data_IF_908186627504
#
_entry.id   IF_908186627504
#
_cell.length_a   1.000
_cell.length_b   1.000
_cell.length_c   1.000
_cell.angle_alpha   90.00
_cell.angle_beta   90.00
_cell.angle_gamma   90.00
#
_symmetry.space_group_name_H-M   'P 1'
#
loop_
_entity.id
_entity.type
_entity.pdbx_description
1 polymer ?
#
# COMPACT_ATOMS: atom_id res chain seq x y z
N UNK A 1 -40.52 45.83 -28.54
CA UNK A 1 -41.18 45.82 -27.28
C UNK A 1 -41.95 44.49 -27.47
N UNK A 2 -42.11 42.95 -26.81
CA UNK A 2 -41.88 42.63 -25.25
C UNK A 2 -41.07 41.01 -25.39
N UNK A 3 -39.49 41.46 -24.96
CA UNK A 3 -39.26 40.48 -24.02
C UNK A 3 -40.16 39.61 -23.28
N UNK A 4 -39.63 38.16 -24.15
CA UNK A 4 -39.88 36.91 -23.24
C UNK A 4 -38.38 36.48 -22.47
N UNK A 5 -38.47 36.82 -21.29
CA UNK A 5 -37.13 36.67 -20.35
C UNK A 5 -38.20 35.27 -19.93
N UNK A 6 -38.20 34.00 -20.29
CA UNK A 6 -38.40 32.74 -19.61
C UNK A 6 -37.15 32.62 -18.59
N UNK A 7 -37.72 33.53 -17.11
CA UNK A 7 -37.26 33.43 -15.93
C UNK A 7 -37.68 32.05 -15.18
N UNK A 8 -36.63 31.14 -15.68
CA UNK A 8 -37.25 29.80 -15.31
C UNK A 8 -36.88 29.56 -13.27
N UNK A 9 -37.84 29.93 -13.07
CA UNK A 9 -37.89 30.11 -11.20
C UNK A 9 -36.73 28.96 -10.76
N UNK A 10 -35.53 29.37 -10.26
CA UNK A 10 -34.98 28.33 -9.34
C UNK A 10 -35.61 28.00 -8.19
N UNK A 11 -36.68 27.27 -8.48
CA UNK A 11 -37.11 26.63 -7.09
C UNK A 11 -36.88 25.71 -6.17
N UNK A 12 -36.56 26.46 -4.89
CA UNK A 12 -35.48 25.81 -4.11
C UNK A 12 -35.49 24.20 -3.77
N UNK A 13 -34.71 23.00 -4.35
CA UNK A 13 -35.33 21.99 -4.84
C UNK A 13 -34.40 21.28 -3.30
N UNK A 14 -35.51 21.10 -2.37
CA UNK A 14 -34.68 20.00 -1.44
C UNK A 14 -35.09 18.88 -2.32
N UNK A 15 -33.61 18.50 -3.37
CA UNK A 15 -34.15 17.02 -3.96
C UNK A 15 -32.97 16.09 -3.52
N UNK A 16 -33.80 15.19 -3.25
CA UNK A 16 -32.34 14.56 -2.12
C UNK A 16 -31.44 13.57 -4.28
N UNK A 17 -30.39 14.15 -3.13
CA UNK A 17 -29.48 14.40 -4.59
C UNK A 17 -29.18 12.92 -4.58
N UNK A 18 -29.85 12.17 -5.50
CA UNK A 18 -29.04 10.78 -6.18
C UNK A 18 -27.79 11.02 -6.65
N UNK A 19 -26.92 10.75 -5.85
CA UNK A 19 -25.10 10.47 -6.44
C UNK A 19 -24.94 9.56 -7.34
N UNK A 20 -25.75 8.47 -7.04
CA UNK A 20 -25.15 7.71 -8.46
C UNK A 20 -25.94 8.15 -9.77
N UNK A 21 -27.00 8.86 -9.93
CA UNK A 21 -27.44 9.49 -11.46
C UNK A 21 -26.44 10.87 -11.58
N UNK A 22 -25.77 11.71 -10.57
CA UNK A 22 -24.91 12.61 -11.00
C UNK A 22 -23.61 11.77 -11.63
N UNK A 23 -23.46 10.77 -11.05
CA UNK A 23 -21.94 9.74 -11.75
C UNK A 23 -22.43 8.67 -12.89
N UNK A 24 -23.64 8.50 -13.31
CA UNK A 24 -24.12 8.13 -14.59
C UNK A 24 -23.85 8.63 -15.91
N UNK A 25 -23.92 10.31 -15.32
CA UNK A 25 -23.59 11.49 -16.77
C UNK A 25 -21.90 11.70 -16.82
N UNK A 26 -21.84 11.64 -17.82
CA UNK A 26 -19.95 11.19 -17.96
C UNK A 26 -19.14 12.69 -17.96
N UNK A 27 -20.03 13.14 -18.10
CA UNK A 27 -19.16 15.18 -17.94
C UNK A 27 -19.25 15.45 -16.35
N UNK A 28 -20.26 15.25 -15.55
CA UNK A 28 -20.66 15.27 -14.28
C UNK A 28 -19.50 14.77 -13.23
N UNK A 29 -19.67 12.80 -13.78
CA UNK A 29 -18.40 12.19 -13.33
C UNK A 29 -17.46 12.55 -13.72
N UNK A 30 -17.26 13.14 -14.81
CA UNK A 30 -15.45 13.89 -14.57
C UNK A 30 -15.30 14.97 -14.05
N UNK A 31 -16.20 15.94 -14.03
CA UNK A 31 -15.82 17.47 -13.29
C UNK A 31 -15.71 17.03 -11.52
N UNK A 32 -16.87 16.08 -11.07
CA UNK A 32 -16.79 15.70 -9.55
C UNK A 32 -15.24 14.60 -9.29
N UNK A 33 -14.55 14.33 -10.07
CA UNK A 33 -13.54 13.54 -10.21
C UNK A 33 -12.65 14.55 -10.19
N UNK A 34 -12.19 15.40 -11.02
CA UNK A 34 -11.28 16.69 -11.02
C UNK A 34 -11.15 17.18 -9.86
N UNK A 35 -13.02 18.17 -9.34
CA UNK A 35 -13.04 19.01 -8.19
C UNK A 35 -12.13 17.80 -7.05
N UNK A 36 -12.46 16.76 -6.94
CA UNK A 36 -11.91 15.55 -5.89
C UNK A 36 -10.06 16.14 -6.03
N UNK A 37 -9.55 15.85 -7.31
CA UNK A 37 -8.24 15.59 -7.45
C UNK A 37 -7.47 16.66 -7.72
N UNK A 38 -8.37 17.88 -7.85
CA UNK A 38 -7.78 19.68 -7.96
C UNK A 38 -7.61 19.95 -6.50
N UNK A 39 -8.41 19.45 -5.45
CA UNK A 39 -8.20 19.73 -4.15
C UNK A 39 -7.69 18.87 -3.24
N UNK A 40 -7.14 19.52 -2.20
CA UNK A 40 -5.93 18.69 -1.34
C UNK A 40 -7.01 18.18 -0.36
N UNK A 41 -8.37 18.96 0.00
CA UNK A 41 -9.15 18.77 1.31
C UNK A 41 -10.04 17.31 1.23
N UNK A 42 -10.73 17.22 -0.06
CA UNK A 42 -11.30 16.37 -1.20
C UNK A 42 -10.08 15.11 -1.31
N UNK A 43 -9.37 15.54 -1.23
CA UNK A 43 -8.14 13.94 -1.93
C UNK A 43 -7.86 13.44 -0.67
N UNK A 44 -7.31 13.98 0.46
CA UNK A 44 -7.17 13.61 2.04
C UNK A 44 -8.06 13.02 2.47
N UNK A 45 -10.04 13.36 2.28
CA UNK A 45 -10.62 12.54 2.75
C UNK A 45 -10.85 11.59 1.69
N UNK A 46 -10.76 11.38 0.73
CA UNK A 46 -11.27 10.49 -0.42
C UNK A 46 -9.89 9.53 -0.48
N UNK A 47 -8.65 9.79 0.32
CA UNK A 47 -7.98 8.48 0.05
C UNK A 47 -8.62 8.01 1.73
N UNK A 48 -8.47 8.58 2.58
CA UNK A 48 -8.82 8.26 4.04
C UNK A 48 -9.81 7.21 3.77
N UNK A 49 -11.01 7.58 3.39
CA UNK A 49 -12.28 6.52 3.18
C UNK A 49 -11.60 5.37 2.26
N UNK A 50 -11.12 5.62 0.89
CA UNK A 50 -10.27 4.51 0.19
C UNK A 50 -9.42 3.23 1.28
N UNK A 51 -8.33 3.80 2.32
CA UNK A 51 -7.94 3.11 3.00
C UNK A 51 -8.53 1.87 3.77
N UNK A 52 -9.56 2.54 3.80
CA UNK A 52 -10.26 1.47 5.00
C UNK A 52 -12.12 0.80 4.13
N UNK A 53 -11.61 0.61 3.11
CA UNK A 53 -12.48 0.20 1.72
C UNK A 53 -11.67 -1.23 1.41
N UNK A 54 -11.92 -2.22 1.54
CA UNK A 54 -11.15 -3.35 0.90
C UNK A 54 -11.59 -3.62 -0.59
N UNK A 55 -12.50 -3.15 -0.97
CA UNK A 55 -12.48 -3.26 -2.82
C UNK A 55 -11.64 -2.40 -3.01
N UNK A 56 -11.42 -1.32 -2.76
CA UNK A 56 -10.27 -0.45 -2.88
C UNK A 56 -8.89 -0.34 -2.96
N UNK A 57 -9.17 -1.16 -1.96
CA UNK A 57 -7.32 -1.76 -1.67
C UNK A 57 -6.88 -2.79 -2.68
N UNK A 58 -8.50 -3.65 -2.75
CA UNK A 58 -7.51 -4.62 -4.06
C UNK A 58 -7.33 -4.04 -4.97
N UNK A 59 -8.42 -2.98 -6.01
CA UNK A 59 -7.89 -2.42 -6.75
C UNK A 59 -6.58 -1.76 -6.76
N UNK A 60 -5.92 -1.52 -5.67
CA UNK A 60 -4.70 -0.58 -5.48
C UNK A 60 -3.59 -1.15 -5.65
N UNK A 61 -3.96 -2.93 -5.14
CA UNK A 61 -3.09 -3.73 -4.75
C UNK A 61 -2.76 -4.18 -6.56
N UNK A 62 -3.66 -4.40 -7.21
CA UNK A 62 -3.75 -5.37 -8.39
C UNK A 62 -3.31 -4.16 -9.72
N UNK A 63 -3.13 -2.23 -9.11
CA UNK A 63 -2.84 -1.83 -10.21
C UNK A 63 -1.15 -1.65 -10.64
N UNK A 64 -0.74 -2.40 -11.48
CA UNK A 64 0.37 -2.29 -12.13
C UNK A 64 0.93 -0.85 -12.06
N UNK A 65 0.23 -0.25 -12.66
CA UNK A 65 0.96 1.37 -12.80
C UNK A 65 1.21 2.15 -11.40
N UNK A 66 0.24 1.69 -10.57
CA UNK A 66 0.47 2.61 -9.33
C UNK A 66 1.34 1.76 -8.86
N UNK A 67 1.69 0.77 -8.43
CA UNK A 67 2.90 -0.01 -7.89
C UNK A 67 4.04 0.06 -8.42
N UNK A 68 4.29 0.34 -9.98
CA UNK A 68 5.62 0.70 -11.13
C UNK A 68 5.55 2.76 -10.73
N UNK A 69 4.74 3.21 -10.16
CA UNK A 69 5.30 4.46 -9.70
C UNK A 69 5.79 4.70 -8.33
N UNK A 70 5.21 3.89 -7.44
CA UNK A 70 5.64 3.29 -5.84
C UNK A 70 7.16 2.94 -6.11
N UNK A 71 6.95 1.48 -6.78
CA UNK A 71 8.70 0.91 -6.53
C UNK A 71 9.90 1.83 -7.77
N UNK A 72 9.23 3.12 -8.43
CA UNK A 72 10.06 3.75 -9.19
C UNK A 72 11.21 4.67 -8.08
N UNK A 73 10.00 5.27 -7.57
CA UNK A 73 10.44 6.14 -6.46
C UNK A 73 11.16 5.64 -5.43
N UNK A 74 12.64 5.32 -5.80
CA UNK A 74 13.97 4.82 -5.05
C UNK A 74 14.10 5.61 -3.65
N UNK A 75 13.86 6.55 -3.67
CA UNK A 75 13.42 7.05 -2.06
C UNK A 75 12.84 6.50 -1.12
N UNK A 76 11.54 6.17 -1.43
CA UNK A 76 10.22 5.45 -0.72
C UNK A 76 10.82 4.01 -0.49
N UNK A 77 11.50 2.96 -1.44
CA UNK A 77 11.95 1.96 -1.53
C UNK A 77 13.05 1.78 -0.85
N UNK A 78 14.02 2.58 -0.62
CA UNK A 78 15.26 2.68 0.25
C UNK A 78 15.25 3.12 1.38
N UNK A 79 13.75 3.97 1.76
CA UNK A 79 13.60 4.57 3.60
C UNK A 79 12.96 2.89 3.79
N UNK A 80 11.69 2.06 2.67
CA UNK A 80 11.99 1.08 3.13
C UNK A 80 12.53 0.05 3.63
N UNK A 81 13.56 -0.33 2.42
CA UNK A 81 14.34 -1.01 2.68
C UNK A 81 15.33 -0.81 3.97
N UNK A 82 15.68 0.52 4.48
CA UNK A 82 16.32 0.92 5.44
C UNK A 82 15.85 0.56 6.87
N UNK A 83 14.31 0.83 6.54
CA UNK A 83 13.73 0.87 8.00
C UNK A 83 13.83 -0.63 8.47
N UNK A 84 13.27 -1.87 6.95
CA UNK A 84 13.22 -3.60 7.11
C UNK A 84 14.68 -3.42 7.67
N UNK A 85 15.56 -3.24 7.14
CA UNK A 85 17.26 -3.43 7.58
C UNK A 85 17.18 -2.87 9.19
N UNK A 86 16.83 -2.04 9.17
CA UNK A 86 16.92 -1.44 10.83
C UNK A 86 16.21 -2.58 11.90
N UNK A 87 15.03 -3.25 11.37
CA UNK A 87 14.41 -4.23 12.17
C UNK A 87 14.84 -5.77 11.94
N UNK A 88 16.21 -5.96 12.44
CA UNK A 88 16.47 -7.60 12.24
C UNK A 88 15.66 -8.37 12.17
N UNK A 89 14.63 -8.00 13.57
CA UNK A 89 13.39 -9.37 13.97
C UNK A 89 12.95 -9.75 12.87
N UNK A 90 12.11 -8.24 12.01
CA UNK A 90 11.76 -8.73 10.33
C UNK A 90 12.57 -9.47 9.65
N UNK A 91 13.64 -9.15 9.32
CA UNK A 91 14.38 -9.62 8.19
C UNK A 91 15.21 -11.15 8.40
N UNK A 92 14.96 -11.62 9.48
CA UNK A 92 15.20 -12.96 10.40
C UNK A 92 14.24 -13.85 9.73
N UNK A 93 12.59 -12.96 9.80
CA UNK A 93 11.84 -14.02 9.76
C UNK A 93 11.41 -14.19 8.13
N UNK A 94 12.27 -13.49 7.63
CA UNK A 94 11.82 -13.25 6.22
C UNK A 94 13.27 -14.65 5.68
N UNK A 95 14.25 -14.33 5.87
CA UNK A 95 15.35 -15.08 5.86
C UNK A 95 15.35 -16.87 5.98
N UNK A 96 14.36 -16.89 7.22
CA UNK A 96 13.43 -17.95 7.37
C UNK A 96 12.17 -18.57 6.82
N UNK A 97 11.80 -18.00 6.14
CA UNK A 97 11.08 -18.33 4.73
C UNK A 97 11.58 -18.80 3.46
N UNK A 98 12.58 -17.86 3.59
CA UNK A 98 12.98 -18.28 2.09
C UNK A 98 13.84 -19.79 2.79
N UNK A 99 14.41 -19.97 3.54
CA UNK A 99 15.03 -21.37 3.94
C UNK A 99 13.66 -22.31 3.65
N UNK A 100 12.69 -22.11 4.52
CA UNK A 100 11.78 -23.07 4.45
C UNK A 100 11.04 -23.19 3.27
N UNK A 101 10.99 -22.14 1.77
CA UNK A 101 10.30 -22.40 0.76
C UNK A 101 11.55 -22.99 0.08
N UNK A 102 12.41 -23.77 0.26
CA UNK A 102 14.16 -24.20 -0.27
C UNK A 102 14.53 -23.18 -1.34
N UNK A 103 14.40 -21.77 -1.05
CA UNK A 103 14.99 -20.40 -1.87
C UNK A 103 16.83 -20.53 -1.26
N UNK A 104 16.24 -20.98 0.19
CA UNK A 104 18.27 -20.56 0.73
C UNK A 104 18.54 -22.36 1.36
N UNK A 105 19.76 -22.86 0.95
CA UNK A 105 20.39 -24.01 1.51
C UNK A 105 20.59 -23.76 2.92
N UNK A 106 20.51 -24.60 4.30
CA UNK A 106 20.27 -24.65 5.30
C UNK A 106 22.40 -23.67 5.77
N UNK A 107 23.31 -23.95 5.13
CA UNK A 107 24.57 -23.41 5.48
C UNK A 107 24.33 -21.98 4.56
N UNK A 108 23.85 -21.78 3.51
CA UNK A 108 23.47 -20.59 3.40
C UNK A 108 22.70 -19.43 4.62
N UNK A 109 21.89 -20.11 4.76
CA UNK A 109 20.98 -19.39 5.48
C UNK A 109 21.58 -19.02 7.54
N UNK A 110 22.70 -20.06 7.56
CA UNK A 110 23.10 -20.11 8.75
C UNK A 110 24.84 -19.52 8.39
N UNK A 111 25.46 -18.94 7.41
CA UNK A 111 26.39 -18.20 7.23
C UNK A 111 25.69 -16.80 6.89
N UNK A 112 24.50 -16.96 6.54
CA UNK A 112 24.02 -15.22 6.36
C UNK A 112 23.40 -14.83 7.99
N UNK A 113 23.14 -15.34 8.66
CA UNK A 113 22.31 -15.33 10.25
C UNK A 113 23.86 -14.84 11.03
N UNK A 114 25.33 -15.43 10.61
CA UNK A 114 26.23 -15.61 11.51
C UNK A 114 27.01 -13.54 10.83
N UNK A 115 26.83 -13.87 9.70
CA UNK A 115 27.48 -12.22 9.43
C UNK A 115 26.30 -11.48 9.43
N UNK A 116 25.26 -11.34 9.63
CA UNK A 116 23.68 -10.92 10.56
C UNK A 116 24.49 -10.44 11.77
N UNK A 117 24.75 -10.87 12.95
CA UNK A 117 25.20 -11.09 14.05
C UNK A 117 26.18 -10.39 14.02
N UNK A 118 27.35 -10.97 13.47
CA UNK A 118 28.40 -10.09 13.27
C UNK A 118 28.97 -8.17 13.52
N UNK A 119 27.91 -8.17 12.54
CA UNK A 119 27.41 -6.78 11.88
C UNK A 119 26.46 -6.18 13.15
N UNK A 120 25.50 -6.82 13.93
CA UNK A 120 24.95 -5.89 14.98
C UNK A 120 23.46 -5.73 14.37
N UNK A 121 23.65 -6.52 13.66
CA UNK A 121 21.40 -6.16 12.22
C UNK A 121 20.63 -7.03 13.49
N UNK A 122 20.89 -8.11 14.53
CA UNK A 122 20.03 -8.78 15.59
C UNK A 122 19.89 -8.04 16.24
N UNK A 123 18.82 -7.94 16.73
CA UNK A 123 18.38 -6.85 18.36
C UNK A 123 18.57 -8.42 19.63
N UNK A 124 19.79 -8.52 20.77
CA UNK A 124 20.32 -9.28 21.74
C UNK A 124 18.43 -9.20 22.37
N UNK A 125 18.14 -10.37 21.87
CA UNK A 125 16.97 -11.14 22.46
C UNK A 125 16.02 -12.23 21.19
N UNK A 126 16.43 -11.88 19.86
CA UNK A 126 16.02 -12.68 18.90
C UNK A 126 16.45 -14.19 18.57
N UNK A 127 15.90 -15.26 18.78
CA UNK A 127 16.53 -16.63 18.58
C UNK A 127 17.69 -17.13 19.36
N UNK A 128 17.17 -17.58 20.30
CA UNK A 128 17.81 -18.82 20.95
C UNK A 128 17.75 -20.04 19.82
N UNK A 129 18.63 -20.63 19.13
CA UNK A 129 18.65 -21.51 18.36
C UNK A 129 18.44 -22.69 19.07
N UNK A 130 17.31 -23.64 19.27
CA UNK A 130 17.35 -25.11 19.29
C UNK A 130 18.43 -25.51 19.14
N UNK A 131 20.20 -25.47 20.15
CA UNK A 131 20.64 -26.50 19.25
C UNK A 131 19.93 -27.89 20.06
N UNK A 132 20.01 -28.88 19.05
CA UNK A 132 19.45 -30.01 18.65
C UNK A 132 19.95 -30.83 17.77
N UNK A 133 21.28 -31.27 18.29
CA UNK A 133 21.37 -32.69 17.61
C UNK A 133 21.78 -32.67 16.16
N UNK A 134 23.14 -33.15 16.08
CA UNK A 134 23.84 -33.96 15.24
C UNK A 134 23.51 -35.47 14.98
N UNK A 135 22.57 -35.54 14.05
CA UNK A 135 23.00 -36.89 13.68
C UNK A 135 22.30 -37.68 11.88
N UNK A 136 23.55 -36.74 10.85
CA UNK A 136 22.96 -38.38 9.69
C UNK A 136 22.25 -37.78 8.47
N UNK A 137 22.48 -37.52 7.54
CA UNK A 137 22.45 -38.18 6.23
C UNK A 137 22.88 -38.23 5.17
N UNK A 138 24.37 -39.27 4.53
CA UNK A 138 24.57 -39.30 3.22
C UNK A 138 24.85 -37.76 2.05
#
# INVERSE_FOLDING_TARGET
>A
MLSMAALTVLGGCNQNVNANALLENAETRTEIINAIAGNHKYMTEFMDAMQTNDHAMQMMQGNQKMMGHMMKDSMMMRKMMQNMMKNGKMMGNMMKMMHEKGMMSEGCIESCMDMMKEKGMMGVGSMKSNGDDHSGHH
#
